data_IF_321908986475
#
_entry.id   IF_321908986475
#
_cell.length_a   1.000
_cell.length_b   1.000
_cell.length_c   1.000
_cell.angle_alpha   90.00
_cell.angle_beta   90.00
_cell.angle_gamma   90.00
#
_symmetry.space_group_name_H-M   'P 1'
#
loop_
_entity.id
_entity.type
_entity.pdbx_description
1 polymer ?
#
# COMPACT_ATOMS: atom_id res chain seq x y z
N UNK A 1 23.57 -10.59 -10.65
CA UNK A 1 23.31 -10.05 -9.66
C UNK A 1 22.48 -9.96 -8.39
N UNK A 2 22.55 -10.35 -7.57
CA UNK A 2 21.45 -10.60 -6.70
C UNK A 2 20.85 -9.38 -6.08
N UNK A 3 19.04 -9.40 -6.89
CA UNK A 3 18.48 -8.09 -6.97
C UNK A 3 18.04 -7.55 -5.38
N UNK A 4 18.14 -6.60 -4.76
CA UNK A 4 17.69 -6.31 -3.22
C UNK A 4 16.95 -5.35 -3.62
N UNK A 5 15.59 -5.83 -2.44
CA UNK A 5 14.62 -4.81 -2.15
C UNK A 5 15.15 -3.33 -1.45
N UNK A 6 15.02 -2.01 -1.66
CA UNK A 6 15.68 -1.06 -0.60
C UNK A 6 14.10 -0.36 -0.60
N UNK A 7 14.74 0.18 0.33
CA UNK A 7 13.38 1.28 0.58
C UNK A 7 14.24 3.07 0.29
N UNK A 8 13.22 3.63 -0.58
CA UNK A 8 13.73 4.94 -0.50
C UNK A 8 12.85 5.80 -0.16
N UNK A 9 13.44 6.87 0.47
CA UNK A 9 12.55 8.24 0.94
C UNK A 9 12.33 9.15 -0.34
N UNK A 10 10.74 9.39 -0.47
CA UNK A 10 10.04 10.45 -1.46
C UNK A 10 9.27 11.34 -0.33
N UNK A 11 9.19 12.54 -1.22
CA UNK A 11 8.12 12.96 -0.65
C UNK A 11 6.95 12.92 -1.10
N UNK A 12 5.79 12.66 -0.72
CA UNK A 12 4.46 11.97 -1.26
C UNK A 12 3.24 12.96 -0.40
N UNK A 13 2.09 13.13 -0.96
CA UNK A 13 1.01 13.57 -0.06
C UNK A 13 0.10 12.13 0.40
N UNK A 14 0.12 11.93 1.72
CA UNK A 14 -0.36 11.18 2.38
C UNK A 14 -2.31 10.75 2.13
N UNK A 15 -2.77 11.86 1.86
CA UNK A 15 -4.27 11.70 1.43
C UNK A 15 -4.59 11.19 -0.34
N UNK A 16 -2.96 11.32 -0.71
CA UNK A 16 -3.66 10.79 -2.34
C UNK A 16 -2.83 9.62 -2.35
N UNK A 17 -1.59 8.90 -0.96
CA UNK A 17 -1.50 7.60 -0.77
C UNK A 17 -2.54 6.82 -0.49
N UNK A 18 -3.46 7.22 0.51
CA UNK A 18 -4.24 6.56 1.53
C UNK A 18 -5.62 6.41 -0.21
N UNK A 19 -6.10 7.31 -0.53
CA UNK A 19 -6.76 6.83 -2.23
C UNK A 19 -6.83 6.15 -2.41
N UNK A 20 -5.67 5.87 -2.86
CA UNK A 20 -4.98 4.79 -4.25
C UNK A 20 -4.26 3.30 -3.50
N UNK A 21 -4.17 2.69 -2.07
CA UNK A 21 -3.88 2.17 -1.71
C UNK A 21 -4.16 0.94 -1.22
N UNK A 22 -4.18 -0.04 -1.52
CA UNK A 22 -4.18 -1.47 -1.04
C UNK A 22 -3.31 -1.43 -0.57
N UNK A 23 -3.29 -2.30 1.21
CA UNK A 23 -3.00 -2.73 2.25
C UNK A 23 -3.53 -4.17 1.85
N UNK A 24 -2.33 -4.84 1.77
CA UNK A 24 -1.94 -6.83 1.77
C UNK A 24 -1.47 -7.01 2.92
N UNK A 25 -2.17 -8.55 3.06
CA UNK A 25 -2.10 -9.38 4.59
C UNK A 25 -1.72 -10.58 4.41
N UNK A 26 -1.61 -11.68 4.98
CA UNK A 26 -1.31 -12.85 4.87
C UNK A 26 -2.28 -13.34 4.02
N UNK A 27 -3.49 -13.26 4.46
CA UNK A 27 -4.99 -14.08 3.61
C UNK A 27 -5.69 -13.08 2.43
N UNK A 28 -5.19 -11.57 2.57
CA UNK A 28 -5.88 -10.48 1.76
C UNK A 28 -5.65 -9.56 1.80
N UNK A 29 -5.87 -8.27 0.76
CA UNK A 29 -5.45 -7.09 1.04
C UNK A 29 -6.96 -6.28 1.46
N UNK A 30 -7.07 -5.05 1.91
CA UNK A 30 -8.17 -3.93 1.95
C UNK A 30 -7.82 -3.03 1.55
N UNK A 31 -8.59 -1.83 0.64
CA UNK A 31 -8.84 -0.53 0.38
C UNK A 31 -8.50 0.23 1.45
N UNK A 32 -7.34 0.57 1.78
CA UNK A 32 -7.59 2.14 2.44
C UNK A 32 -8.05 3.39 2.47
N UNK A 33 -8.91 3.08 1.16
CA UNK A 33 -10.07 4.35 1.30
C UNK A 33 -11.32 3.97 1.54
N UNK A 34 -11.76 2.59 1.47
CA UNK A 34 -13.58 2.52 1.29
C UNK A 34 -13.65 1.20 2.58
N UNK A 35 -12.11 0.91 3.25
CA UNK A 35 -12.28 -0.90 3.88
C UNK A 35 -12.88 -1.79 3.41
N UNK A 36 -13.01 -1.54 1.97
CA UNK A 36 -13.23 -2.97 1.32
C UNK A 36 -11.74 -3.93 1.79
N UNK A 37 -12.46 -4.97 2.38
CA UNK A 37 -11.66 -6.27 3.05
C UNK A 37 -11.73 -7.48 1.34
N UNK A 38 -10.57 -8.34 1.75
CA UNK A 38 -11.14 -9.73 0.68
C UNK A 38 -10.72 -9.05 -0.62
N UNK A 39 -10.16 -8.55 -1.09
CA UNK A 39 -9.10 -7.61 -2.19
C UNK A 39 -7.56 -8.61 -2.55
N UNK A 40 -7.64 -8.96 -3.61
CA UNK A 40 -6.59 -9.49 -4.34
C UNK A 40 -5.93 -9.37 -4.75
N UNK A 41 -4.01 -9.30 -4.74
CA UNK A 41 -3.48 -8.81 -4.92
C UNK A 41 -2.87 -8.63 -6.09
N UNK A 42 -3.43 -9.26 -7.30
CA UNK A 42 -3.93 -8.82 -9.03
C UNK A 42 -4.53 -7.78 -9.58
N UNK A 43 -5.87 -7.41 -8.70
CA UNK A 43 -6.85 -6.36 -9.12
C UNK A 43 -6.05 -5.11 -9.19
N UNK A 44 -6.77 -4.33 -10.09
CA UNK A 44 -5.42 -3.55 -10.53
C UNK A 44 -6.91 -2.11 -9.57
N UNK A 45 -7.78 -2.63 -9.17
CA UNK A 45 -8.95 -1.37 -8.42
C UNK A 45 -9.85 -1.90 -7.68
N UNK A 46 -10.26 -1.07 -6.61
CA UNK A 46 -11.40 -1.34 -5.68
C UNK A 46 -12.74 -2.13 -5.95
N UNK A 47 -13.42 -2.95 -6.11
CA UNK A 47 -14.26 -3.65 -6.16
C UNK A 47 -15.64 -3.20 -5.60
N UNK A 48 -15.28 -2.45 -4.87
CA UNK A 48 -16.59 -1.99 -4.17
C UNK A 48 -16.38 0.08 -4.27
N UNK A 49 -15.45 0.71 -3.78
CA UNK A 49 -15.10 2.18 -4.29
C UNK A 49 -14.28 2.88 -5.80
N UNK A 50 -14.21 1.31 -6.72
CA UNK A 50 -13.41 1.54 -8.39
C UNK A 50 -12.53 2.28 -8.05
N UNK A 51 -11.79 2.95 -7.26
CA UNK A 51 -10.61 3.47 -6.82
C UNK A 51 -9.25 2.83 -7.72
N UNK A 52 -8.47 3.02 -8.68
CA UNK A 52 -7.39 2.49 -8.98
C UNK A 52 -5.96 2.40 -7.81
N UNK A 53 -5.55 1.26 -7.74
CA UNK A 53 -4.47 0.92 -6.75
C UNK A 53 -2.98 1.11 -7.55
N UNK A 54 -2.51 2.75 -7.11
CA UNK A 54 -1.47 3.01 -7.89
C UNK A 54 0.21 2.72 -6.90
N UNK A 55 -1.05 2.22 -5.00
CA UNK A 55 0.02 1.93 -3.97
C UNK A 55 -0.46 0.57 -3.74
N UNK A 56 0.80 0.18 -3.35
CA UNK A 56 0.58 -1.23 -2.20
C UNK A 56 1.39 -1.46 -0.91
N UNK A 57 0.64 -1.68 -0.25
CA UNK A 57 1.69 -1.83 1.20
C UNK A 57 1.29 -3.35 1.79
N UNK A 58 2.35 -3.75 2.45
CA UNK A 58 2.35 -5.38 2.68
C UNK A 58 2.65 -5.08 4.01
N UNK A 59 2.23 -5.78 5.10
CA UNK A 59 1.49 -5.66 6.20
C UNK A 59 2.86 -6.04 7.02
N UNK A 60 3.62 -7.41 6.25
CA UNK A 60 4.91 -8.10 6.78
C UNK A 60 5.37 -8.64 5.14
N UNK A 61 6.34 -7.24 4.78
CA UNK A 61 7.40 -7.31 3.34
C UNK A 61 8.00 -8.54 3.48
N UNK A 62 8.32 -9.04 4.36
CA UNK A 62 9.66 -9.93 4.89
C UNK A 62 8.62 -11.15 3.88
N UNK A 63 7.67 -11.55 4.81
CA UNK A 63 7.10 -12.82 4.02
C UNK A 63 6.77 -12.34 2.65
N UNK A 64 6.32 -11.68 2.27
CA UNK A 64 5.77 -11.29 0.99
C UNK A 64 7.01 -11.54 -0.51
N UNK A 65 8.10 -11.41 0.13
CA UNK A 65 9.17 -10.83 -0.69
C UNK A 65 8.96 -11.61 -2.70
N UNK A 66 8.69 -12.65 -2.34
CA UNK A 66 8.82 -13.09 -3.81
C UNK A 66 7.43 -13.01 -4.98
N UNK A 67 6.13 -12.39 -4.01
CA UNK A 67 5.14 -11.69 -4.55
C UNK A 67 5.64 -9.81 -4.88
N UNK A 68 6.57 -9.28 -3.76
CA UNK A 68 7.18 -8.32 -4.32
C UNK A 68 7.78 -7.79 -5.72
N UNK A 69 8.30 -8.81 -6.03
CA UNK A 69 9.07 -9.02 -6.94
C UNK A 69 8.70 -9.26 -8.15
N UNK A 70 7.78 -10.15 -8.24
CA UNK A 70 6.72 -10.44 -9.02
C UNK A 70 5.50 -9.46 -9.72
N UNK A 71 5.45 -8.82 -8.63
CA UNK A 71 4.45 -7.63 -8.85
C UNK A 71 5.12 -6.21 -9.45
N UNK A 72 6.77 -5.82 -8.86
CA UNK A 72 7.54 -4.84 -9.90
C UNK A 72 7.70 -5.32 -11.51
N UNK A 73 7.53 -6.86 -11.28
CA UNK A 73 8.17 -7.47 -12.88
C UNK A 73 6.73 -7.24 -14.17
N UNK A 74 5.53 -7.54 -13.54
CA UNK A 74 4.21 -7.14 -13.68
C UNK A 74 3.58 -5.81 -14.08
N UNK A 75 3.72 -4.85 -13.00
CA UNK A 75 3.35 -3.89 -12.58
C UNK A 75 4.26 -2.70 -12.25
N UNK A 76 5.19 -2.45 -13.03
CA UNK A 76 6.33 -1.33 -12.34
C UNK A 76 5.84 -0.21 -12.15
N UNK A 77 4.33 0.48 -12.58
CA UNK A 77 4.22 1.65 -12.35
C UNK A 77 3.61 2.02 -10.77
N UNK A 78 3.47 0.07 -10.20
CA UNK A 78 2.60 0.18 -8.69
C UNK A 78 3.93 0.37 -8.08
N UNK A 79 4.02 0.99 -6.93
CA UNK A 79 5.05 1.70 -5.98
C UNK A 79 4.60 1.11 -4.78
N UNK A 80 5.31 0.75 -4.21
CA UNK A 80 5.41 -0.56 -3.19
C UNK A 80 5.81 0.78 -1.71
N UNK A 81 4.20 1.04 -1.15
CA UNK A 81 4.60 1.48 0.48
C UNK A 81 4.97 0.98 1.36
N UNK A 82 5.46 1.77 2.11
CA UNK A 82 6.01 0.78 3.53
C UNK A 82 4.98 1.19 4.38
N UNK A 83 4.36 -0.27 4.79
CA UNK A 83 3.16 0.18 5.82
C UNK A 83 3.64 0.61 6.75
N UNK A 84 4.66 0.75 7.76
CA UNK A 84 4.73 1.17 8.98
C UNK A 84 5.11 2.86 8.91
N UNK A 85 5.75 3.27 7.47
CA UNK A 85 5.46 5.01 6.95
C UNK A 85 4.23 5.51 6.82
N UNK A 86 3.45 4.46 6.52
CA UNK A 86 1.97 5.17 5.94
C UNK A 86 1.22 4.85 7.07
N UNK A 87 1.14 4.22 8.32
CA UNK A 87 0.35 3.94 9.51
C UNK A 87 1.09 5.29 10.20
N UNK A 88 1.91 5.19 10.43
CA UNK A 88 2.55 6.50 11.00
C UNK A 88 2.00 7.81 10.77
N UNK A 89 2.19 8.00 9.41
CA UNK A 89 1.54 9.45 8.67
C UNK A 89 0.20 9.67 8.93
N UNK A 90 -0.37 8.40 9.11
CA UNK A 90 -1.98 8.85 9.13
C UNK A 90 -2.05 8.70 10.45
N UNK A 91 -1.48 8.10 11.09
CA UNK A 91 -2.20 8.18 12.98
C UNK A 91 -1.77 9.87 12.86
N UNK A 92 -0.58 9.74 12.88
CA UNK A 92 0.25 11.55 13.28
C UNK A 92 -1.14 12.63 12.93
N UNK A 93 -1.80 12.38 11.55
CA UNK A 93 -2.68 13.75 10.65
C UNK A 93 -4.34 13.01 11.69
N UNK A 94 -4.47 12.14 12.31
CA UNK A 94 -5.79 11.98 12.75
C UNK A 94 -5.66 12.49 13.96
N UNK A 95 -4.56 12.48 14.89
CA UNK A 95 -4.32 12.60 16.00
C UNK A 95 -4.24 14.20 15.99
N UNK A 96 -3.66 14.86 15.07
CA UNK A 96 -4.11 16.33 15.00
C UNK A 96 -5.01 17.14 14.32
N UNK A 97 -5.75 16.18 13.61
CA UNK A 97 -7.65 16.47 13.57
C UNK A 97 -7.97 16.44 14.58
N UNK A 98 -7.94 15.29 15.94
CA UNK A 98 -8.53 15.29 16.89
C UNK A 98 -8.36 16.42 18.06
N UNK A 99 -7.18 16.64 18.26
CA UNK A 99 -6.61 17.93 19.45
C UNK A 99 -7.08 19.21 18.58
N UNK A 100 -7.79 19.82 17.45
CA UNK A 100 -8.39 20.92 17.43
C UNK A 100 -9.83 21.10 17.49
#
# INVERSE_FOLDING_TARGET
>A
MAEKLMRVYKKMDVHEVKSHLLIYGDLGGSCANCQKMDIKLDVTHCTECKTEFKFIAFRNPRAHIPKIQKLHAERPQVAVIDYEDYNHHVGEQKAREFLK
#
